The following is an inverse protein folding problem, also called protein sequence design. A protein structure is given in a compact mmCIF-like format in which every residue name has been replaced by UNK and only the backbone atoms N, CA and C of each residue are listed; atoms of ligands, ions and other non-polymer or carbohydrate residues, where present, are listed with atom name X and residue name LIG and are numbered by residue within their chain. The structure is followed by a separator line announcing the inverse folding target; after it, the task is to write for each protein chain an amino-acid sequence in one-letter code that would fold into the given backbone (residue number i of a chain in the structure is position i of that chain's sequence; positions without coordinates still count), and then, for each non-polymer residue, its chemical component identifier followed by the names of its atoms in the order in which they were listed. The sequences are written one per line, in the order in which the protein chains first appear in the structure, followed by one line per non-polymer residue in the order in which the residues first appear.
data_IF_277945233795
#
_entry.id   IF_277945233795
#
_cell.length_a   1.000
_cell.length_b   1.000
_cell.length_c   1.000
_cell.angle_alpha   90.00
_cell.angle_beta   90.00
_cell.angle_gamma   90.00
#
_symmetry.space_group_name_H-M   'P 1'
#
loop_
_entity.id
_entity.type
_entity.pdbx_description
1 polymer ?
#
# COMPACT_ATOMS: atom_id res chain seq x y z
N UNK A 1 4.08 -5.07 14.57
CA UNK A 1 3.10 -4.67 15.15
C UNK A 1 2.74 -3.66 14.70
N UNK A 2 3.37 -2.21 14.25
CA UNK A 2 2.78 -0.86 14.73
C UNK A 2 2.26 -0.83 13.31
N UNK A 3 2.71 -1.62 11.89
CA UNK A 3 2.53 -1.40 10.73
C UNK A 3 1.38 -1.76 10.44
N UNK A 4 1.06 -3.29 10.97
CA UNK A 4 -0.57 -4.08 10.92
C UNK A 4 -1.61 -3.27 11.82
N UNK A 5 -1.06 -2.69 12.87
CA UNK A 5 -2.15 -1.61 13.49
C UNK A 5 -2.47 -0.62 12.46
N UNK A 6 -1.48 0.11 11.92
CA UNK A 6 -1.98 1.07 10.93
C UNK A 6 -2.28 0.80 10.03
N UNK A 7 -2.39 -0.52 9.15
CA UNK A 7 -3.28 -1.07 8.50
C UNK A 7 -4.77 -0.90 8.37
N UNK A 8 -5.29 -1.70 9.84
CA UNK A 8 -6.68 -1.81 10.43
C UNK A 8 -6.88 -0.35 10.31
N UNK A 9 -6.59 0.65 11.15
CA UNK A 9 -7.03 1.58 11.16
C UNK A 9 -7.27 2.48 10.37
N UNK A 10 -6.17 2.65 8.95
CA UNK A 10 -6.72 2.91 8.08
C UNK A 10 -7.66 2.25 7.03
N UNK A 11 -8.10 1.07 7.36
CA UNK A 11 -9.27 0.54 6.76
C UNK A 11 -9.22 -0.21 5.88
N UNK A 12 -7.70 -0.27 5.30
CA UNK A 12 -6.84 -1.31 4.53
C UNK A 12 -6.88 -2.26 4.11
N UNK A 13 -7.45 -3.26 5.71
CA UNK A 13 -7.02 -4.74 5.65
C UNK A 13 -8.85 -5.35 5.13
N UNK A 14 -8.81 -5.02 3.87
CA UNK A 14 -9.81 -5.39 3.09
C UNK A 14 -9.98 -7.34 3.31
N UNK A 15 -8.56 -7.50 2.51
CA UNK A 15 -8.46 -9.26 2.29
C UNK A 15 -7.69 -9.77 2.92
N UNK A 16 -7.17 -9.20 4.66
CA UNK A 16 -6.13 -9.59 5.37
C UNK A 16 -4.71 -9.99 4.58
N UNK A 17 -4.57 -10.03 3.19
CA UNK A 17 -3.70 -10.79 2.91
C UNK A 17 -1.94 -9.95 2.68
N UNK A 18 -2.26 -8.61 2.52
CA UNK A 18 -0.73 -7.25 3.55
C UNK A 18 -0.46 -7.78 4.43
N UNK A 19 -1.57 -7.63 5.87
CA UNK A 19 -1.61 -8.09 6.80
C UNK A 19 -0.72 -8.78 7.31
N UNK A 20 -1.46 -10.22 6.96
CA UNK A 20 -0.96 -11.46 7.25
C UNK A 20 0.58 -11.78 6.64
N UNK A 21 0.99 -11.14 5.23
CA UNK A 21 2.10 -11.41 4.60
C UNK A 21 3.24 -10.52 5.53
N UNK A 22 3.09 -9.53 6.10
CA UNK A 22 4.13 -8.53 6.76
C UNK A 22 4.64 -9.49 7.71
N UNK A 23 6.51 -9.72 7.27
CA UNK A 23 7.41 -10.58 8.47
C UNK A 23 8.39 -9.77 8.30
N UNK A 24 9.24 -10.57 8.82
CA UNK A 24 10.46 -10.20 9.19
C UNK A 24 11.67 -11.08 9.53
N UNK A 25 12.55 -11.03 8.43
CA UNK A 25 13.98 -12.24 9.44
C UNK A 25 14.97 -11.37 9.33
N UNK A 26 15.61 -11.89 10.40
CA UNK A 26 16.85 -11.32 10.75
C UNK A 26 18.32 -12.75 10.75
N UNK A 27 19.29 -11.81 9.96
CA UNK A 27 20.58 -12.71 9.33
C UNK A 27 21.72 -12.02 9.90
N UNK A 28 22.00 -12.66 11.19
CA UNK A 28 23.03 -12.27 12.01
C UNK A 28 24.23 -13.13 11.60
N UNK A 29 25.66 -12.35 10.93
CA UNK A 29 26.47 -12.81 10.87
C UNK A 29 27.67 -12.42 12.00
N UNK A 30 28.90 -13.15 11.59
CA UNK A 30 30.19 -12.86 12.89
C UNK A 30 30.08 -11.19 12.86
N UNK A 31 30.29 -10.51 11.47
CA UNK A 31 30.25 -9.03 11.07
C UNK A 31 28.96 -8.48 10.95
N UNK A 32 28.38 -8.62 10.71
CA UNK A 32 26.72 -8.01 10.28
C UNK A 32 25.36 -9.06 10.51
N UNK A 33 24.60 -7.28 10.70
CA UNK A 33 23.12 -7.73 11.06
C UNK A 33 22.54 -7.32 10.05
N UNK A 34 21.54 -8.19 9.59
CA UNK A 34 20.51 -7.50 8.84
C UNK A 34 18.93 -7.91 8.65
N UNK A 35 18.51 -7.00 8.71
CA UNK A 35 16.88 -7.00 9.03
C UNK A 35 16.06 -7.10 7.67
N UNK A 36 15.26 -8.47 7.06
CA UNK A 36 14.59 -8.51 5.87
C UNK A 36 13.27 -8.34 5.87
N UNK A 37 12.63 -7.32 5.90
CA UNK A 37 11.10 -7.40 5.92
C UNK A 37 10.53 -7.89 4.68
N UNK A 38 9.61 -8.85 4.80
CA UNK A 38 8.92 -9.68 3.65
C UNK A 38 7.40 -8.77 3.77
N UNK A 39 6.55 -8.42 2.29
CA UNK A 39 5.20 -8.43 2.50
C UNK A 39 5.05 -8.48 0.74
N UNK A 40 3.38 -8.47 0.65
CA UNK A 40 2.79 -8.62 -0.80
C UNK A 40 3.50 -7.31 -1.52
N UNK A 41 3.91 -7.32 -2.55
CA UNK A 41 4.36 -6.84 -3.68
C UNK A 41 3.55 -5.68 -3.38
N UNK A 42 2.06 -5.45 -3.84
CA UNK A 42 1.13 -4.33 -3.42
C UNK A 42 1.51 -3.71 -2.51
N UNK A 43 2.28 -3.93 -1.47
CA UNK A 43 2.01 -3.29 -0.56
C UNK A 43 3.23 -1.86 0.00
N UNK A 44 4.23 -2.09 -0.99
CA UNK A 44 5.00 -0.94 -1.34
C UNK A 44 4.06 0.51 -1.98
N UNK A 45 3.32 0.05 -3.29
CA UNK A 45 2.14 0.65 -3.65
C UNK A 45 1.29 1.37 -2.57
N UNK A 46 0.82 0.65 -1.26
CA UNK A 46 -0.12 0.92 -0.55
C UNK A 46 0.80 1.99 0.91
N UNK A 47 1.42 2.22 0.92
CA UNK A 47 2.51 2.79 1.37
C UNK A 47 2.74 3.82 1.30
N UNK A 48 3.45 4.02 0.04
CA UNK A 48 4.17 5.04 -0.79
C UNK A 48 3.02 5.96 -1.71
N UNK A 49 1.75 5.15 -1.62
CA UNK A 49 1.28 5.83 -2.75
C UNK A 49 1.33 5.20 -4.09
N UNK A 50 0.16 5.87 -5.13
CA UNK A 50 0.14 5.97 -6.54
C UNK A 50 -0.27 7.35 -7.24
N UNK A 51 0.64 8.53 -7.65
CA UNK A 51 -0.03 9.47 -8.16
C UNK A 51 -1.10 9.04 -9.46
N UNK A 52 -2.04 9.80 -9.12
CA UNK A 52 -3.38 9.59 -10.65
C UNK A 52 -2.65 10.43 -11.58
N UNK A 53 -3.64 10.15 -13.07
CA UNK A 53 -3.48 11.22 -13.85
C UNK A 53 -3.85 12.62 -13.76
N UNK A 54 -4.93 13.11 -12.90
CA UNK A 54 -5.39 14.42 -12.68
C UNK A 54 -4.91 14.89 -11.03
N UNK A 55 -4.49 14.04 -10.05
CA UNK A 55 -4.44 13.87 -8.79
C UNK A 55 -2.73 13.50 -8.47
N UNK A 56 -1.60 14.03 -7.92
CA UNK A 56 -0.22 14.07 -7.58
C UNK A 56 -0.13 13.78 -6.18
N UNK A 57 0.87 13.06 -5.77
CA UNK A 57 1.29 12.79 -4.38
C UNK A 57 2.31 12.95 -4.80
N UNK A 58 3.31 13.06 -3.95
CA UNK A 58 5.15 13.24 -3.92
C UNK A 58 5.58 11.17 -3.93
N UNK A 59 5.64 10.95 -4.60
CA UNK A 59 5.73 8.98 -4.88
C UNK A 59 6.58 8.89 -6.07
N UNK A 60 6.88 7.71 -5.98
CA UNK A 60 7.90 7.89 -7.33
C UNK A 60 6.26 6.53 -8.23
N UNK A 61 5.70 6.26 -7.75
CA UNK A 61 4.44 5.47 -8.57
C UNK A 61 3.26 6.38 -9.02
N UNK A 62 3.33 6.41 -10.57
CA UNK A 62 2.56 7.11 -11.17
C UNK A 62 1.82 6.25 -12.20
N UNK A 63 0.22 6.22 -12.17
CA UNK A 63 -0.37 6.28 -13.94
C UNK A 63 -0.79 7.26 -14.51
N UNK A 64 0.38 6.56 -16.09
CA UNK A 64 0.05 7.18 -16.80
C UNK A 64 -0.98 6.72 -18.27
N UNK A 65 -0.96 6.09 -18.63
CA UNK A 65 -1.44 5.51 -19.45
C UNK A 65 -2.47 4.65 -19.39
N UNK A 66 -2.62 3.39 -18.20
CA UNK A 66 -3.18 2.50 -18.21
C UNK A 66 -3.80 2.45 -16.96
N UNK A 67 -5.50 2.39 -17.02
CA UNK A 67 -6.24 2.00 -16.20
C UNK A 67 -6.32 0.83 -15.34
N UNK A 68 -6.23 0.78 -14.06
CA UNK A 68 -6.20 -0.53 -13.51
C UNK A 68 -7.11 -1.74 -14.12
N UNK A 69 -7.10 -2.91 -13.97
CA UNK A 69 -8.22 -3.83 -14.84
C UNK A 69 -9.43 -3.56 -13.43
N UNK A 70 -10.63 -3.35 -14.17
CA UNK A 70 -11.83 -3.18 -13.03
C UNK A 70 -12.19 -4.56 -12.50
N UNK A 71 -11.60 -5.91 -13.33
CA UNK A 71 -12.41 -6.73 -12.06
C UNK A 71 -11.37 -7.01 -11.67
N UNK A 72 -10.17 -6.20 -11.24
CA UNK A 72 -9.42 -6.42 -9.62
C UNK A 72 -10.20 -5.88 -8.65
N UNK A 73 -11.47 -5.10 -8.87
CA UNK A 73 -11.92 -4.54 -7.60
C UNK A 73 -13.37 -5.67 -7.00
N UNK A 74 -13.33 -6.65 -8.04
CA UNK A 74 -14.76 -7.36 -7.71
C UNK A 74 -14.84 -7.80 -6.41
N UNK A 75 -14.34 -8.07 -5.36
CA UNK A 75 -13.94 -8.99 -4.28
C UNK A 75 -13.99 -7.73 -3.12
N UNK A 76 -13.03 -6.16 -3.97
CA UNK A 76 -13.48 -5.21 -2.72
C UNK A 76 -14.76 -4.66 -2.53
N UNK A 77 -15.42 -4.81 -3.85
CA UNK A 77 -17.07 -4.15 -4.23
C UNK A 77 -17.62 -5.09 -2.51
N UNK A 78 -17.78 -6.31 -3.42
CA UNK A 78 -17.97 -7.63 -2.36
C UNK A 78 -18.08 -7.44 -0.55
N UNK A 79 -16.52 -6.95 -0.55
CA UNK A 79 -16.43 -7.33 1.25
C UNK A 79 -16.46 -6.28 1.71
N UNK A 80 -16.79 -4.72 0.68
CA UNK A 80 -17.22 -3.49 1.72
C UNK A 80 -18.54 -3.23 1.41
N UNK A 81 -19.05 -4.25 0.99
CA UNK A 81 -20.60 -4.10 0.67
C UNK A 81 -21.00 -2.57 0.19
N UNK A 82 -20.38 -2.60 -1.12
CA UNK A 82 -20.53 -1.36 -1.43
C UNK A 82 -21.96 -1.02 -2.02
N UNK A 83 -22.70 -0.40 -2.08
CA UNK A 83 -24.03 -0.91 -2.47
C UNK A 83 -24.19 0.17 -3.97
N UNK A 84 -24.44 -0.22 -4.68
CA UNK A 84 -24.87 0.42 -5.87
C UNK A 84 -26.00 1.47 -5.86
N UNK A 85 -25.56 2.87 -5.80
CA UNK A 85 -26.70 3.87 -5.92
C UNK A 85 -27.90 3.42 -7.36
N UNK A 86 -28.74 3.87 -7.48
CA UNK A 86 -29.64 4.39 -8.14
C UNK A 86 -29.44 4.99 -9.04
N UNK A 87 -29.77 4.39 -10.71
CA UNK A 87 -29.47 5.66 -11.30
C UNK A 87 -30.65 7.03 -11.94
N UNK A 88 -30.68 7.68 -12.79
CA UNK A 88 -31.78 8.89 -12.80
C UNK A 88 -33.33 7.93 -13.28
N UNK A 89 -33.21 6.81 -13.24
CA UNK A 89 -34.26 6.23 -13.98
C UNK A 89 -34.83 4.87 -12.85
N UNK A 90 -34.10 5.50 -11.39
CA UNK A 90 -34.12 4.33 -10.30
C UNK A 90 -33.66 3.38 -10.36
N UNK A 91 -33.15 2.35 -11.45
CA UNK A 91 -32.69 0.93 -11.36
C UNK A 91 -31.10 1.11 -10.40
N UNK A 92 -30.92 0.31 -10.02
CA UNK A 92 -29.51 -0.09 -9.43
C UNK A 92 -28.54 -0.30 -10.52
N UNK A 93 -27.43 0.15 -10.16
CA UNK A 93 -26.25 0.51 -11.10
C UNK A 93 -25.22 -1.02 -11.09
N UNK A 94 -25.16 -1.14 -12.15
CA UNK A 94 -24.81 -2.86 -12.14
C UNK A 94 -23.03 -3.10 -11.39
N UNK A 95 -22.80 -3.80 -11.02
CA UNK A 95 -21.58 -4.42 -10.33
C UNK A 95 -20.51 -4.29 -10.97
N UNK A 96 -20.69 -4.64 -12.25
CA UNK A 96 -19.41 -3.93 -13.22
C UNK A 96 -19.20 -2.34 -13.83
N UNK A 97 -20.39 -1.85 -13.66
CA UNK A 97 -20.23 -0.10 -13.41
C UNK A 97 -19.39 -0.21 -12.18
N UNK A 98 -20.07 -0.36 -11.18
CA UNK A 98 -18.92 -0.08 -9.76
C UNK A 98 -17.43 0.01 -9.59
N UNK A 99 -17.21 -1.52 -10.33
CA UNK A 99 -15.75 -1.61 -10.30
C UNK A 99 -15.21 -0.84 -11.31
N UNK A 100 -16.12 -0.34 -12.76
CA UNK A 100 -14.98 0.86 -13.71
C UNK A 100 -14.98 1.73 -12.67
N UNK A 101 -16.03 2.21 -12.25
CA UNK A 101 -16.34 3.94 -11.91
C UNK A 101 -15.02 3.63 -10.50
N UNK A 102 -14.78 2.68 -10.34
CA UNK A 102 -13.37 2.39 -9.00
C UNK A 102 -12.64 2.52 -9.39
N UNK A 103 -12.29 2.07 -10.44
CA UNK A 103 -11.13 1.63 -11.00
C UNK A 103 -10.46 2.97 -11.94
N UNK A 104 -11.50 3.94 -12.20
CA UNK A 104 -11.50 5.21 -13.28
C UNK A 104 -10.90 6.12 -12.39
N UNK A 105 -11.94 6.28 -10.71
CA UNK A 105 -11.44 6.92 -9.61
C UNK A 105 -9.80 6.91 -9.20
N UNK A 106 -9.40 5.83 -9.32
CA UNK A 106 -8.07 5.54 -8.91
C UNK A 106 -7.17 5.87 -9.84
N UNK A 107 -7.67 5.68 -11.34
CA UNK A 107 -7.02 6.19 -12.04
C UNK A 107 -6.53 7.67 -12.77
N UNK A 108 -7.61 8.36 -12.06
CA UNK A 108 -7.14 10.01 -11.95
C UNK A 108 -6.90 10.18 -10.92
N UNK A 109 -7.50 9.98 -9.65
CA UNK A 109 -7.04 10.28 -8.08
C UNK A 109 -6.06 10.02 -7.66
N UNK A 110 -5.48 8.78 -8.33
CA UNK A 110 -4.44 7.74 -7.63
C UNK A 110 -4.88 7.24 -6.16
N UNK A 111 -3.42 6.63 -5.41
CA UNK A 111 -3.76 6.15 -4.27
C UNK A 111 -3.22 7.19 -3.35
N UNK A 112 -3.57 7.31 -2.28
CA UNK A 112 -3.26 8.21 -1.06
C UNK A 112 -1.90 7.35 -0.54
N UNK A 113 -0.92 7.98 -0.15
CA UNK A 113 -0.32 7.46 0.86
C UNK A 113 -0.68 7.13 2.14
N UNK A 114 -0.25 6.34 2.55
CA UNK A 114 -0.42 5.66 4.07
C UNK A 114 0.62 5.61 4.83
N UNK A 115 1.56 5.57 4.57
CA UNK A 115 2.67 5.19 5.08
C UNK A 115 2.55 4.18 6.61
N UNK A 116 2.26 3.55 6.44
CA UNK A 116 1.67 2.46 7.29
C UNK A 116 3.10 1.46 7.61
N UNK A 117 4.21 1.27 6.71
CA UNK A 117 5.28 0.49 6.98
C UNK A 117 6.27 1.22 7.39
N UNK A 118 6.31 2.56 6.44
CA UNK A 118 7.82 3.59 6.64
C UNK A 118 7.81 4.19 7.38
N UNK A 119 6.56 4.83 7.75
CA UNK A 119 6.44 5.43 9.23
C UNK A 119 6.82 5.02 10.70
N UNK A 120 6.28 3.92 10.90
CA UNK A 120 6.48 3.45 11.83
C UNK A 120 8.13 2.41 11.64
N UNK A 121 8.74 2.08 10.26
CA UNK A 121 10.05 1.98 10.29
C UNK A 121 10.72 3.07 10.70
N UNK A 122 10.67 4.14 9.88
CA UNK A 122 11.94 5.64 10.12
C UNK A 122 11.60 5.84 11.95
N UNK A 123 10.23 5.91 12.96
CA UNK A 123 10.04 6.02 14.11
C UNK A 123 11.05 5.36 15.10
N UNK A 124 11.48 3.69 14.53
CA UNK A 124 11.87 2.77 15.12
C UNK A 124 13.41 2.88 14.74
N UNK A 125 14.21 2.83 13.64
CA UNK A 125 15.29 3.40 12.97
C UNK A 125 15.74 4.96 13.95
N UNK A 126 14.83 5.78 14.36
CA UNK A 126 15.46 7.26 14.73
C UNK A 126 15.97 6.78 16.63
N UNK A 127 15.38 5.27 17.02
CA UNK A 127 15.51 5.11 18.16
C UNK A 127 17.09 4.67 18.08
N UNK A 128 17.14 3.89 17.60
CA UNK A 128 18.74 3.14 17.33
C UNK A 128 19.91 4.03 17.39
N UNK A 129 20.74 3.46 18.29
CA UNK A 129 22.11 4.15 19.07
C UNK A 129 22.54 4.67 17.09
N UNK A 130 23.42 6.13 17.54
CA UNK A 130 23.63 6.68 15.64
C UNK A 130 25.00 5.58 15.24
N UNK A 131 26.25 5.00 15.88
CA UNK A 131 26.47 3.59 15.04
C UNK A 131 26.16 2.59 14.75
N UNK A 132 24.74 2.56 15.01
CA UNK A 132 23.84 1.27 14.31
C UNK A 132 23.03 1.48 13.30
N UNK A 133 22.82 3.13 13.39
CA UNK A 133 22.02 3.73 12.14
C UNK A 133 22.86 4.03 11.10
N UNK A 134 24.42 4.30 11.15
CA UNK A 134 25.00 4.33 9.84
C UNK A 134 25.15 3.11 9.64
N UNK A 135 25.63 2.29 10.08
CA UNK A 135 25.28 0.64 9.75
C UNK A 135 24.93 0.22 9.02
N UNK A 136 22.94 0.34 9.13
CA UNK A 136 22.02 0.15 9.05
C UNK A 136 21.54 0.70 7.60
N UNK A 137 22.07 2.12 7.47
CA UNK A 137 21.38 3.46 6.95
C UNK A 137 22.02 2.70 4.99
N UNK A 138 23.00 2.58 5.06
CA UNK A 138 23.54 2.01 3.54
C UNK A 138 22.40 0.85 2.86
N UNK A 139 22.28 -0.25 3.89
CA UNK A 139 21.50 -1.53 3.25
C UNK A 139 20.36 -1.28 3.19
N UNK A 140 19.28 -0.05 3.68
CA UNK A 140 18.37 0.08 3.47
C UNK A 140 17.79 0.90 2.32
N UNK A 141 18.71 1.95 1.56
CA UNK A 141 18.64 2.68 0.72
C UNK A 141 18.75 1.40 -0.70
N UNK A 142 19.57 -0.02 -0.64
CA UNK A 142 19.65 -0.78 -1.36
C UNK A 142 18.05 -1.31 -1.70
N UNK A 143 17.80 -1.78 -0.71
CA UNK A 143 16.42 -2.60 -0.62
C UNK A 143 15.08 -1.79 -0.88
N UNK A 144 14.92 -0.86 -0.82
CA UNK A 144 13.72 -0.24 -1.08
C UNK A 144 13.62 0.33 -2.42
N UNK A 145 14.93 0.37 -3.30
CA UNK A 145 14.70 0.69 -5.10
C UNK A 145 14.95 -0.47 -5.88
N UNK A 146 15.12 -1.78 -5.13
CA UNK A 146 15.02 -2.74 -6.36
C UNK A 146 13.59 -3.50 -6.23
#
# INVERSE_FOLDING_TARGET
QQARTRLTKGKKNVSKKLYNSLDYKINATEDSISVIFEMEDYGKFQDQGVSGTKQKYNTPFSYKSKMPPSKAFSQFVVRKNIKGSRDEKGRFVKRKTLQYLIARSIFTRGIKPSMFFTKPFNQAFDKLPPELQDKFGIDIENIIFE
#
